data_IF_942752728061
#
_entry.id   IF_942752728061
#
_cell.length_a   1.000
_cell.length_b   1.000
_cell.length_c   1.000
_cell.angle_alpha   90.00
_cell.angle_beta   90.00
_cell.angle_gamma   90.00
#
_symmetry.space_group_name_H-M   'P 1'
#
loop_
_entity.id
_entity.type
_entity.pdbx_description
1 polymer ?
#
# COMPACT_ATOMS: atom_id res chain seq x y z
N UNK A 1 -5.73 8.53 17.39
CA UNK A 1 -7.37 8.24 17.65
C UNK A 1 -7.89 8.38 16.66
N UNK A 2 -8.90 6.86 16.06
CA UNK A 2 -9.77 7.11 15.09
C UNK A 2 -10.50 8.15 15.34
N UNK A 3 -11.22 9.11 13.85
CA UNK A 3 -11.84 9.78 14.19
C UNK A 3 -13.59 8.93 13.98
N UNK A 4 -14.82 9.62 14.62
CA UNK A 4 -15.79 8.55 14.14
C UNK A 4 -15.57 8.15 12.86
N UNK A 5 -16.12 6.85 12.61
CA UNK A 5 -15.92 6.24 11.04
C UNK A 5 -14.68 5.92 10.80
N UNK A 6 -13.95 6.34 11.01
CA UNK A 6 -12.32 5.38 10.91
C UNK A 6 -11.91 4.09 11.21
N UNK A 7 -12.06 3.36 10.58
CA UNK A 7 -11.59 2.17 11.10
C UNK A 7 -10.44 1.93 10.52
N UNK A 8 -8.87 1.31 11.54
CA UNK A 8 -7.68 0.78 10.61
C UNK A 8 -7.77 -0.93 10.94
N UNK A 9 -7.14 -1.43 9.90
CA UNK A 9 -6.53 -2.50 9.80
C UNK A 9 -5.12 -2.73 9.76
N UNK A 10 -4.86 -3.41 10.32
CA UNK A 10 -3.24 -4.19 11.05
C UNK A 10 -2.82 -5.56 10.64
N UNK A 11 -2.52 -5.85 8.97
CA UNK A 11 -2.02 -7.03 8.82
C UNK A 11 -0.50 -7.40 9.70
N UNK A 12 -0.70 -8.31 10.68
CA UNK A 12 1.16 -8.68 10.92
C UNK A 12 1.26 -9.54 10.26
N UNK A 13 0.78 -10.24 9.17
CA UNK A 13 1.29 -11.47 8.39
C UNK A 13 2.03 -12.66 9.31
N UNK A 14 2.92 -13.09 9.63
CA UNK A 14 3.53 -14.16 10.36
C UNK A 14 3.98 -13.64 11.45
N UNK A 15 4.17 -12.68 11.65
CA UNK A 15 5.47 -11.77 13.39
C UNK A 15 3.92 -11.99 14.28
N UNK A 16 3.55 -13.52 14.46
CA UNK A 16 2.48 -14.05 15.84
C UNK A 16 3.11 -12.18 17.59
N UNK A 17 4.72 -12.22 17.21
CA UNK A 17 5.05 -11.33 18.39
C UNK A 17 4.10 -10.60 18.69
N UNK A 18 4.44 -9.80 17.27
CA UNK A 18 3.37 -8.61 17.40
C UNK A 18 1.93 -8.22 17.14
N UNK A 19 1.20 -9.55 16.56
CA UNK A 19 -0.06 -9.72 16.54
C UNK A 19 -0.36 -9.64 18.46
N UNK A 20 0.14 -10.37 18.82
CA UNK A 20 -0.61 -10.41 20.50
C UNK A 20 0.19 -9.03 21.08
N UNK A 21 0.91 -8.08 20.85
CA UNK A 21 0.77 -6.82 21.49
C UNK A 21 -0.08 -6.37 21.10
N UNK A 22 -0.04 -5.66 19.20
CA UNK A 22 -1.49 -5.01 19.67
C UNK A 22 -2.51 -5.54 19.83
N UNK A 23 -2.86 -6.76 19.76
CA UNK A 23 -4.24 -7.56 20.03
C UNK A 23 -4.89 -7.02 21.79
N UNK A 24 -3.28 -6.99 22.17
CA UNK A 24 -3.57 -6.39 24.45
C UNK A 24 -3.88 -5.30 24.10
N UNK A 25 -3.63 -4.66 23.58
CA UNK A 25 -3.11 -2.93 23.26
C UNK A 25 -4.36 -2.34 23.20
N UNK A 26 -5.06 -3.21 21.65
CA UNK A 26 -5.91 -2.40 21.19
C UNK A 26 -7.53 -3.53 21.50
N UNK A 27 -7.57 -4.64 22.28
CA UNK A 27 -8.79 -4.79 22.79
C UNK A 27 -9.97 -4.00 23.11
N UNK A 28 -9.91 -2.73 23.51
CA UNK A 28 -11.05 -2.35 23.85
C UNK A 28 -11.49 -1.52 22.56
N UNK A 29 -10.51 -1.29 21.60
CA UNK A 29 -10.97 -0.13 20.71
C UNK A 29 -11.39 -0.95 19.25
N UNK A 30 -12.91 -1.18 19.24
CA UNK A 30 -13.51 -1.65 18.23
C UNK A 30 -13.44 -1.39 16.87
N UNK A 31 -12.76 -0.25 16.69
CA UNK A 31 -12.01 0.57 15.22
C UNK A 31 -10.50 0.02 14.47
N UNK A 32 -10.03 -1.17 15.21
CA UNK A 32 -8.77 -1.29 15.66
C UNK A 32 -8.76 -3.15 14.99
N UNK A 33 -8.64 -3.41 13.71
CA UNK A 33 -8.81 -4.88 13.91
C UNK A 33 -7.42 -5.25 13.56
N UNK A 34 -7.13 -5.90 14.35
CA UNK A 34 -5.79 -7.24 14.17
C UNK A 34 -6.13 -8.64 13.60
N UNK A 35 -4.97 -8.28 12.63
CA UNK A 35 -4.99 -10.09 11.51
C UNK A 35 -4.20 -10.00 11.25
N UNK A 36 -4.09 -11.34 11.66
CA UNK A 36 -2.59 -12.39 11.37
C UNK A 36 -2.14 -12.49 10.09
N UNK A 37 -1.84 -13.60 9.97
CA UNK A 37 -1.71 -14.53 8.63
C UNK A 37 -2.43 -14.43 8.05
N UNK A 38 -3.05 -13.94 6.70
CA UNK A 38 -4.00 -13.87 5.96
C UNK A 38 -3.83 -13.79 4.36
N UNK A 39 -4.52 -14.91 3.21
CA UNK A 39 -4.87 -15.11 2.01
C UNK A 39 -5.31 -13.97 1.47
N UNK A 40 -6.09 -13.07 2.25
CA UNK A 40 -7.49 -12.13 1.57
C UNK A 40 -6.82 -10.84 1.82
N UNK A 41 -5.40 -11.14 2.05
CA UNK A 41 -4.76 -9.27 1.63
C UNK A 41 -5.66 -8.18 0.22
N UNK A 42 -5.66 -8.89 -0.49
CA UNK A 42 -6.69 -8.50 -1.66
C UNK A 42 -7.50 -7.57 -1.27
N UNK A 43 -8.68 -8.15 -0.79
CA UNK A 43 -9.41 -7.74 -0.21
C UNK A 43 -9.71 -6.83 1.04
N UNK A 44 -8.87 -6.96 1.60
CA UNK A 44 -8.61 -5.61 2.32
C UNK A 44 -8.19 -4.48 1.85
N UNK A 45 -7.50 -4.40 0.64
CA UNK A 45 -7.03 -3.62 -0.08
C UNK A 45 -8.19 -2.65 -1.16
N UNK A 46 -8.96 -3.59 -1.57
CA UNK A 46 -10.44 -3.63 -2.03
C UNK A 46 -11.18 -2.41 -1.32
N UNK A 47 -11.00 -2.91 0.26
CA UNK A 47 -12.15 -2.25 1.01
C UNK A 47 -11.38 -0.78 1.65
N UNK A 48 -9.86 -0.35 1.26
CA UNK A 48 -9.38 0.68 2.56
C UNK A 48 -9.36 1.86 1.41
N UNK A 49 -9.18 3.05 1.64
CA UNK A 49 -9.21 4.36 1.27
C UNK A 49 -7.69 4.20 1.28
N UNK A 50 -6.96 4.03 2.17
CA UNK A 50 -5.43 4.54 2.34
C UNK A 50 -4.54 2.99 2.78
N UNK A 51 -3.77 2.96 2.10
CA UNK A 51 -2.30 1.79 2.62
C UNK A 51 -1.43 2.39 3.01
N UNK A 52 -1.42 2.11 4.29
CA UNK A 52 0.03 2.60 4.47
C UNK A 52 1.17 0.87 4.72
N UNK A 53 1.87 0.92 3.97
CA UNK A 53 3.06 0.46 3.86
C UNK A 53 4.77 0.64 3.08
N UNK A 54 5.36 -0.14 3.82
CA UNK A 54 7.02 0.28 3.27
C UNK A 54 6.90 -0.09 1.60
N UNK A 55 8.10 0.29 1.10
CA UNK A 55 7.81 0.70 -0.37
C UNK A 55 8.69 -0.44 -1.25
N UNK A 56 7.84 -1.84 -0.76
CA UNK A 56 8.09 -2.81 -1.31
C UNK A 56 7.56 -2.96 -2.76
N UNK A 57 8.34 -3.97 -3.43
CA UNK A 57 7.43 -4.38 -5.22
C UNK A 57 6.54 -4.29 -4.97
N UNK A 58 6.40 -5.83 -4.84
CA UNK A 58 4.93 -6.24 -5.50
C UNK A 58 3.39 -5.84 -3.94
N UNK A 59 3.55 -5.43 -2.80
CA UNK A 59 2.74 -4.80 -2.21
C UNK A 59 1.99 -3.08 -3.21
N UNK A 60 3.40 -2.54 -3.16
CA UNK A 60 3.00 -0.88 -4.06
C UNK A 60 2.75 -1.24 -5.48
N UNK A 61 3.01 -2.08 -5.76
CA UNK A 61 2.59 -2.27 -7.20
C UNK A 61 1.38 -3.20 -7.04
N UNK A 62 1.02 -3.77 -6.21
CA UNK A 62 -0.50 -4.15 -6.14
C UNK A 62 -1.81 -3.33 -5.44
N UNK A 63 -1.21 -2.19 -5.11
CA UNK A 63 -1.66 -1.17 -4.36
C UNK A 63 -1.94 0.33 -5.06
N UNK A 64 -0.88 -0.29 -6.69
CA UNK A 64 -0.99 1.15 -7.80
C UNK A 64 -1.82 0.63 -8.43
N UNK A 65 -2.17 -0.85 -9.35
CA UNK A 65 -3.06 -1.37 -9.78
C UNK A 65 -4.46 -1.32 -9.15
N UNK A 66 -4.62 -1.45 -7.94
CA UNK A 66 -6.35 -1.14 -7.40
C UNK A 66 -6.22 0.57 -7.15
N UNK A 67 -5.01 1.06 -7.80
CA UNK A 67 -5.75 3.05 -7.62
C UNK A 67 -5.87 3.02 -5.89
N UNK A 68 -4.62 2.54 -5.22
CA UNK A 68 -5.43 2.72 -3.84
C UNK A 68 -4.10 3.85 -3.62
N UNK A 69 -4.67 4.68 -2.79
CA UNK A 69 -3.51 5.64 -2.14
C UNK A 69 -2.82 5.52 -1.37
N UNK A 70 -1.41 5.56 -1.25
CA UNK A 70 -0.40 5.18 -0.41
C UNK A 70 0.47 6.15 -0.02
N UNK A 71 0.43 5.43 1.42
CA UNK A 71 1.48 6.45 2.50
C UNK A 71 2.72 5.02 2.53
N UNK A 72 4.08 5.79 2.01
CA UNK A 72 4.86 4.53 2.40
C UNK A 72 6.02 4.97 3.45
N UNK A 73 6.17 3.90 4.08
CA UNK A 73 6.94 4.31 5.31
C UNK A 73 8.70 3.92 5.12
N UNK A 74 9.12 3.70 6.43
CA UNK A 74 10.62 3.77 6.32
C UNK A 74 11.00 2.88 5.50
N UNK A 75 11.93 3.21 4.00
CA UNK A 75 12.44 1.71 3.02
C UNK A 75 13.27 0.85 4.29
N UNK A 76 13.30 -0.52 3.78
CA UNK A 76 14.96 -0.94 4.24
C UNK A 76 15.76 -0.98 3.17
N UNK A 77 16.91 -0.27 3.14
CA UNK A 77 18.09 -0.21 2.36
C UNK A 77 18.34 -0.78 0.93
N UNK A 78 18.37 -0.03 0.49
CA UNK A 78 18.23 -1.19 -1.24
C UNK A 78 17.22 -0.75 -2.24
N UNK A 79 16.68 -2.12 -2.62
CA UNK A 79 15.67 -2.25 -3.73
C UNK A 79 14.58 -1.34 -3.17
N UNK A 80 14.25 -1.16 -1.61
CA UNK A 80 13.08 -0.35 -1.15
C UNK A 80 13.53 0.96 -1.48
N UNK A 81 14.77 1.61 -1.44
CA UNK A 81 15.00 2.95 -1.48
C UNK A 81 14.66 3.22 -2.86
N UNK A 82 14.90 2.58 -3.75
CA UNK A 82 14.87 3.16 -5.08
C UNK A 82 13.40 2.98 -5.72
N UNK A 83 12.17 1.63 -4.75
CA UNK A 83 11.22 1.95 -5.40
C UNK A 83 10.63 3.10 -4.62
N UNK A 84 11.03 3.97 -3.26
CA UNK A 84 10.69 4.96 -2.63
C UNK A 84 10.64 6.42 -3.52
N UNK A 85 12.18 6.53 -4.63
CA UNK A 85 12.45 7.55 -5.60
C UNK A 85 11.51 7.27 -6.39
N UNK A 86 11.07 5.82 -6.90
CA UNK A 86 10.53 5.43 -8.41
C UNK A 86 8.92 6.23 -8.04
N UNK A 87 7.97 5.80 -7.03
CA UNK A 87 7.12 6.08 -6.46
C UNK A 87 6.81 7.90 -6.53
N UNK A 88 7.65 8.34 -5.76
CA UNK A 88 7.59 9.62 -5.20
C UNK A 88 7.58 10.51 -6.15
N UNK A 89 9.00 10.33 -7.02
CA UNK A 89 8.80 11.32 -8.45
C UNK A 89 7.62 10.73 -9.73
N UNK A 90 6.72 10.34 -9.60
CA UNK A 90 5.82 10.51 -10.35
C UNK A 90 4.39 10.35 -9.75
N UNK A 91 4.69 10.80 -8.41
CA UNK A 91 3.30 11.26 -7.77
C UNK A 91 2.53 10.02 -7.19
N UNK A 92 2.53 8.69 -7.27
CA UNK A 92 2.48 7.49 -7.46
C UNK A 92 2.14 7.54 -5.36
N UNK A 93 3.00 7.88 -4.96
CA UNK A 93 2.61 7.69 -3.24
C UNK A 93 3.32 8.95 -2.49
N UNK A 94 3.11 9.35 -1.52
CA UNK A 94 3.29 9.98 -0.21
C UNK A 94 3.98 9.44 0.73
N UNK A 95 5.53 9.97 1.66
CA UNK A 95 6.36 9.59 2.61
C UNK A 95 7.09 10.83 3.18
N UNK A 96 7.07 9.95 4.34
CA UNK A 96 8.08 10.76 5.49
C UNK A 96 8.78 10.13 6.25
N UNK A 97 10.03 10.20 6.44
CA UNK A 97 10.83 9.81 7.47
C UNK A 97 10.60 9.96 9.10
N UNK A 98 9.25 10.91 9.04
CA UNK A 98 8.69 11.13 10.50
C UNK A 98 7.84 10.30 10.17
N UNK A 99 7.54 9.23 11.61
CA UNK A 99 5.67 8.78 11.81
C UNK A 99 5.30 9.59 12.25
N UNK A 100 4.82 10.80 12.73
CA UNK A 100 3.81 12.10 12.91
C UNK A 100 3.56 12.64 12.20
N UNK A 101 4.58 12.44 10.57
CA UNK A 101 4.08 13.46 9.54
C UNK A 101 3.65 12.34 8.43
N UNK A 102 3.97 10.79 8.40
CA UNK A 102 3.00 10.36 7.90
C UNK A 102 1.79 9.76 7.96
N UNK A 103 1.47 9.93 9.31
CA UNK A 103 -0.04 9.87 9.97
C UNK A 103 -0.81 10.99 9.29
N UNK A 104 0.12 12.36 9.19
CA UNK A 104 -0.89 13.65 9.00
C UNK A 104 -1.08 13.36 7.25
N UNK A 105 -0.65 12.74 6.62
CA UNK A 105 0.47 12.35 4.90
C UNK A 105 -1.40 11.68 4.57
N UNK A 106 -1.37 10.66 5.47
CA UNK A 106 -2.82 9.48 5.03
C UNK A 106 -4.12 10.19 5.46
N UNK A 107 -3.94 11.01 6.47
CA UNK A 107 -5.30 12.08 7.27
C UNK A 107 -5.60 12.97 5.73
N UNK A 108 -4.56 13.59 4.72
CA UNK A 108 -4.58 14.16 4.36
C UNK A 108 -5.27 13.68 2.98
N UNK A 109 -4.50 12.69 2.12
CA UNK A 109 -5.29 11.48 1.57
C UNK A 109 -6.85 11.43 1.76
N UNK A 110 -7.01 11.33 3.20
CA UNK A 110 -8.98 10.60 3.61
C UNK A 110 -9.99 11.74 3.36
N UNK A 111 -8.93 13.02 3.82
CA UNK A 111 -9.57 14.34 4.22
C UNK A 111 -10.02 15.58 3.17
N UNK A 112 -8.66 15.07 1.64
CA UNK A 112 -8.48 15.78 0.95
C UNK A 112 -8.91 15.30 -0.59
N UNK A 113 -10.36 15.72 -1.43
CA UNK A 113 -10.63 14.50 -2.64
C UNK A 113 -9.96 15.30 -3.56
N UNK A 114 -9.35 16.23 -3.57
CA UNK A 114 -8.22 17.31 -4.60
C UNK A 114 -7.29 15.62 -4.91
N UNK A 115 -6.29 15.81 -3.44
CA UNK A 115 -4.92 15.28 -3.15
C UNK A 115 -5.22 13.77 -3.63
N UNK A 116 -6.06 12.97 -3.12
CA UNK A 116 -6.47 11.72 -3.50
C UNK A 116 -6.69 11.52 -5.40
N UNK A 117 -7.54 12.07 -5.86
CA UNK A 117 -7.80 12.45 -7.47
C UNK A 117 -6.37 12.57 -7.66
N UNK A 118 -5.68 13.51 -7.52
CA UNK A 118 -4.54 13.80 -8.10
C UNK A 118 -3.64 12.57 -8.06
N UNK A 119 -3.34 12.16 -7.01
CA UNK A 119 -3.05 10.40 -6.91
C UNK A 119 -3.28 9.47 -7.30
N UNK A 120 -4.40 9.65 -7.48
CA UNK A 120 -5.04 8.41 -8.43
C UNK A 120 -5.15 8.58 -9.93
N UNK A 121 -5.37 9.52 -10.04
CA UNK A 121 -4.55 10.17 -11.73
C UNK A 121 -3.09 9.93 -11.96
N UNK A 122 -2.32 10.00 -11.67
CA UNK A 122 -1.12 9.37 -11.76
C UNK A 122 -0.72 8.12 -11.29
N UNK A 123 -1.36 7.17 -10.82
CA UNK A 123 -1.53 6.05 -10.50
C UNK A 123 -2.24 5.31 -11.87
N UNK A 124 -3.57 5.93 -11.98
CA UNK A 124 -4.23 5.30 -13.51
C UNK A 124 -3.22 5.23 -14.81
N UNK A 125 -2.16 6.60 -14.93
CA UNK A 125 -1.33 6.58 -15.93
C UNK A 125 -0.01 5.38 -15.89
N UNK A 126 0.35 4.95 -14.63
CA UNK A 126 1.44 4.04 -14.32
C UNK A 126 1.00 2.52 -14.33
N UNK A 127 -0.21 2.30 -13.70
CA UNK A 127 -0.67 1.06 -13.14
C UNK A 127 -0.61 0.28 -14.88
N UNK A 128 0.14 -0.91 -14.42
CA UNK A 128 0.11 -1.99 -15.50
C UNK A 128 -0.57 -3.33 -15.19
N UNK A 129 -2.20 -3.23 -15.17
CA UNK A 129 -2.69 -4.66 -15.03
C UNK A 129 -2.63 -6.01 -15.88
N UNK A 130 -2.87 -6.06 -17.07
CA UNK A 130 -2.41 -6.64 -17.85
C UNK A 130 -0.65 -7.15 -17.87
N UNK A 131 0.07 -6.87 -17.20
CA UNK A 131 1.88 -7.02 -17.21
C UNK A 131 2.38 -8.49 -17.11
N UNK A 132 1.15 -9.37 -16.69
CA UNK A 132 1.55 -10.66 -16.67
C UNK A 132 1.82 -11.33 -18.04
N UNK A 133 0.44 -11.05 -18.62
CA UNK A 133 -0.03 -11.35 -20.09
C UNK A 133 1.02 -10.56 -20.96
N UNK A 134 0.68 -9.39 -21.04
CA UNK A 134 2.14 -8.76 -21.83
C UNK A 134 3.78 -9.82 -21.38
N UNK A 135 4.21 -10.34 -20.40
CA UNK A 135 5.21 -10.73 -20.60
C UNK A 135 5.18 -12.20 -21.05
N UNK A 136 3.93 -13.27 -20.80
CA UNK A 136 3.81 -13.98 -21.49
C UNK A 136 3.81 -14.32 -23.15
N UNK A 137 2.96 -12.90 -23.81
CA UNK A 137 3.11 -12.95 -24.89
C UNK A 137 4.30 -12.61 -25.30
N UNK A 138 5.67 -11.60 -24.74
CA UNK A 138 6.50 -11.47 -25.24
C UNK A 138 7.40 -12.87 -25.15
N UNK A 139 7.11 -13.59 -24.07
CA UNK A 139 8.22 -14.92 -24.36
C UNK A 139 7.76 -15.76 -25.43
N UNK A 140 5.92 -15.83 -25.71
CA UNK A 140 5.85 -17.02 -26.60
C UNK A 140 6.84 -16.38 -28.18
N UNK A 141 6.49 -14.96 -28.66
CA UNK A 141 7.00 -14.62 -29.64
C UNK A 141 8.32 -15.26 -29.70
N UNK A 142 8.92 -14.69 -28.50
CA UNK A 142 10.49 -15.16 -28.96
C UNK A 142 10.88 -16.87 -28.85
N UNK A 143 10.16 -17.44 -28.73
CA UNK A 143 10.07 -19.04 -28.60
C UNK A 143 9.70 -18.77 -29.79
N UNK A 144 8.50 -18.46 -30.81
CA UNK A 144 8.15 -18.58 -32.33
C UNK A 144 9.25 -18.47 -32.96
N UNK A 145 10.01 -17.55 -33.01
CA UNK A 145 10.99 -17.24 -33.83
C UNK A 145 12.64 -18.49 -33.78
N UNK A 146 12.31 -18.66 -32.81
CA UNK A 146 13.58 -20.27 -33.26
C UNK A 146 12.45 -21.47 -33.91
#
# INVERSE_FOLDING_TARGET
RCRNGEHIVIICGNNAKIERILRKEFHFNKRVHIIGYTNHVSLFMDACDVIYTKPGGLTSTESLVKNIPIVHTAPIPGCETANLHFFGARHLSVSSKHLAKQVQLGKALIENDSLREQMSKAQRRERKPEAAMQIVSLLEQLVSHE
#
